data_IF_053168083065
#
_entry.id   IF_053168083065
#
_cell.length_a   1.000
_cell.length_b   1.000
_cell.length_c   1.000
_cell.angle_alpha   90.00
_cell.angle_beta   90.00
_cell.angle_gamma   90.00
#
_symmetry.space_group_name_H-M   'P 1'
#
loop_
_entity.id
_entity.type
_entity.pdbx_description
1 polymer ?
#
# COMPACT_ATOMS: atom_id res chain seq x y z
N UNK A 1 10.17 46.35 2.50
CA UNK A 1 11.26 45.94 3.42
C UNK A 1 11.45 44.66 4.37
N UNK A 2 11.58 43.40 3.93
CA UNK A 2 11.68 42.42 4.81
C UNK A 2 12.51 42.47 5.90
N UNK A 3 11.81 42.57 7.26
CA UNK A 3 12.58 42.18 8.62
C UNK A 3 12.49 40.83 8.42
N UNK A 4 14.08 40.83 8.49
CA UNK A 4 14.85 39.51 9.21
C UNK A 4 15.04 39.32 10.61
N UNK A 5 13.56 38.63 10.96
CA UNK A 5 13.63 38.89 12.42
C UNK A 5 15.10 37.63 12.87
N UNK A 6 16.25 38.03 13.13
CA UNK A 6 17.46 37.26 13.68
C UNK A 6 17.26 36.41 14.68
N UNK A 7 16.46 35.22 14.42
CA UNK A 7 16.62 34.09 15.36
C UNK A 7 17.84 33.77 16.38
N UNK A 8 17.81 34.05 17.53
CA UNK A 8 18.65 33.62 18.24
C UNK A 8 18.89 32.54 18.88
N UNK A 9 20.65 31.95 17.83
CA UNK A 9 20.18 30.42 18.16
C UNK A 9 21.27 30.39 19.87
N UNK A 10 20.90 29.54 20.26
CA UNK A 10 21.67 29.22 21.61
C UNK A 10 21.94 27.73 21.55
N UNK A 11 23.21 27.74 21.95
CA UNK A 11 24.04 26.73 22.25
C UNK A 11 23.98 25.27 23.36
N UNK A 12 23.26 24.34 22.91
CA UNK A 12 23.02 23.22 23.76
C UNK A 12 24.10 22.24 23.59
N UNK A 13 25.21 22.07 24.23
CA UNK A 13 26.14 21.69 24.28
C UNK A 13 27.23 21.88 23.79
N UNK A 14 28.43 21.37 23.03
CA UNK A 14 29.68 21.78 22.42
C UNK A 14 29.14 22.08 20.82
N UNK A 15 29.09 23.02 20.46
CA UNK A 15 29.21 23.07 18.84
C UNK A 15 27.46 23.02 18.18
N UNK A 16 26.49 22.62 19.03
CA UNK A 16 25.12 22.69 18.34
C UNK A 16 24.49 23.41 19.05
N UNK A 17 24.12 24.60 17.43
CA UNK A 17 22.89 25.33 18.26
C UNK A 17 21.27 25.48 17.43
N UNK A 18 20.67 25.54 18.42
CA UNK A 18 19.24 25.83 18.46
C UNK A 18 18.23 27.12 18.36
N UNK A 19 17.19 26.59 18.14
CA UNK A 19 16.64 28.04 17.73
C UNK A 19 16.39 28.26 19.44
N UNK A 20 15.84 29.65 19.95
CA UNK A 20 15.90 29.96 21.58
C UNK A 20 14.91 28.83 21.65
N UNK A 21 13.14 28.67 21.58
CA UNK A 21 12.08 28.23 21.44
C UNK A 21 12.49 26.52 21.79
N UNK A 22 13.28 26.08 21.25
CA UNK A 22 13.93 24.70 21.54
C UNK A 22 14.52 24.72 22.49
N UNK A 23 15.40 25.46 22.79
CA UNK A 23 16.48 25.85 23.87
C UNK A 23 15.90 25.87 25.64
N UNK A 24 14.43 26.71 25.50
CA UNK A 24 13.71 27.08 26.40
C UNK A 24 12.98 25.27 26.70
N UNK A 25 12.37 24.68 25.80
CA UNK A 25 11.91 23.59 25.80
C UNK A 25 12.46 22.54 26.36
N UNK A 26 13.83 22.26 26.01
CA UNK A 26 14.50 21.59 26.63
C UNK A 26 15.11 21.49 27.94
N UNK A 27 14.71 23.16 28.66
CA UNK A 27 15.33 23.75 29.88
C UNK A 27 13.85 22.82 30.53
N UNK A 28 12.96 23.14 30.43
CA UNK A 28 11.52 22.99 31.03
C UNK A 28 11.64 21.86 31.20
N UNK A 29 11.68 20.55 30.34
CA UNK A 29 11.43 19.53 30.28
C UNK A 29 12.66 18.80 31.35
N UNK A 30 13.49 19.41 31.16
CA UNK A 30 15.13 19.10 31.83
C UNK A 30 14.37 18.82 33.56
N UNK A 31 14.28 20.58 33.68
CA UNK A 31 13.45 20.82 35.19
C UNK A 31 12.31 19.86 35.75
N UNK A 32 11.21 19.94 34.63
CA UNK A 32 10.37 18.96 35.06
C UNK A 32 10.81 17.59 35.53
N UNK A 33 11.80 17.04 34.52
CA UNK A 33 11.70 15.49 34.89
C UNK A 33 13.19 15.69 35.88
N UNK A 34 13.73 16.34 36.25
CA UNK A 34 14.73 16.81 37.15
C UNK A 34 16.39 16.02 36.75
N UNK A 35 16.38 16.10 35.15
CA UNK A 35 17.45 15.72 34.70
C UNK A 35 18.33 16.91 34.20
N UNK A 36 19.25 16.45 33.54
CA UNK A 36 20.57 17.80 32.77
C UNK A 36 19.39 17.49 31.26
N UNK A 37 20.10 19.02 31.07
CA UNK A 37 19.13 19.22 29.54
C UNK A 37 20.03 17.93 28.66
N UNK A 38 21.54 17.50 28.73
CA UNK A 38 21.88 16.87 27.89
C UNK A 38 21.49 15.44 27.99
N UNK A 39 20.63 14.98 28.82
CA UNK A 39 20.04 13.90 28.68
C UNK A 39 18.58 13.86 28.30
N UNK A 40 17.96 15.11 28.21
CA UNK A 40 16.53 15.60 27.48
C UNK A 40 17.03 15.06 25.88
N UNK A 41 18.48 16.15 25.71
CA UNK A 41 18.78 15.68 24.26
C UNK A 41 19.47 14.22 23.96
N UNK A 42 19.72 13.67 24.87
CA UNK A 42 20.19 12.32 24.07
C UNK A 42 18.91 11.66 23.92
N UNK A 43 18.06 11.39 24.98
CA UNK A 43 16.41 11.07 24.64
C UNK A 43 15.95 11.25 23.64
N UNK A 44 15.88 12.50 23.24
CA UNK A 44 14.92 12.56 22.15
C UNK A 44 15.83 12.73 20.83
N UNK A 45 17.40 11.86 20.63
CA UNK A 45 17.95 11.33 19.71
C UNK A 45 17.94 10.05 19.65
N UNK A 46 17.80 9.60 20.76
CA UNK A 46 17.51 7.76 20.65
C UNK A 46 16.44 7.73 19.78
N UNK A 47 15.58 8.74 20.17
CA UNK A 47 13.99 8.12 19.96
C UNK A 47 13.90 8.53 18.30
N UNK A 48 14.47 9.82 17.80
CA UNK A 48 14.15 10.11 16.46
C UNK A 48 15.11 9.02 15.59
N UNK A 49 16.23 8.68 16.17
CA UNK A 49 16.72 7.52 15.41
C UNK A 49 16.01 6.51 15.11
N UNK A 50 15.19 5.85 16.10
CA UNK A 50 14.15 4.75 16.64
C UNK A 50 12.98 4.82 15.44
N UNK A 51 12.60 6.42 15.75
CA UNK A 51 11.45 6.66 14.38
C UNK A 51 11.96 6.81 13.27
N UNK A 52 12.99 6.94 12.65
CA UNK A 52 13.68 7.06 11.59
C UNK A 52 13.76 5.79 11.00
N UNK A 53 14.62 4.94 11.74
CA UNK A 53 14.32 3.49 11.18
C UNK A 53 13.38 2.71 11.21
N UNK A 54 11.79 2.96 12.01
CA UNK A 54 10.57 2.15 11.62
C UNK A 54 10.28 3.00 10.59
N UNK A 55 10.46 4.38 10.38
CA UNK A 55 9.67 4.59 9.62
C UNK A 55 10.01 4.12 7.89
N UNK A 56 11.38 3.86 7.70
CA UNK A 56 12.48 3.22 6.66
C UNK A 56 11.57 1.75 6.47
N UNK A 57 11.69 0.86 7.40
CA UNK A 57 10.93 0.19 7.74
C UNK A 57 9.44 -0.49 7.19
N UNK A 58 8.66 0.86 7.82
CA UNK A 58 6.78 0.98 7.17
C UNK A 58 7.45 1.24 5.84
N UNK A 59 7.96 2.21 5.16
CA UNK A 59 8.00 2.25 3.61
C UNK A 59 8.66 0.74 2.92
N UNK A 60 9.56 0.12 3.26
CA UNK A 60 9.56 -0.39 2.50
C UNK A 60 8.07 -1.67 2.86
N UNK A 61 7.55 -1.87 3.99
CA UNK A 61 6.56 -2.61 3.51
C UNK A 61 5.24 -2.37 2.99
N UNK A 62 4.92 -0.87 2.89
CA UNK A 62 3.95 -0.29 2.40
C UNK A 62 4.31 -0.88 0.46
N UNK A 63 5.72 -0.85 -0.05
CA UNK A 63 6.20 -0.99 -1.13
C UNK A 63 6.23 -2.10 -1.79
N UNK A 64 6.12 -3.28 -0.62
CA UNK A 64 5.73 -4.81 -0.89
C UNK A 64 4.93 -4.93 -0.80
N UNK A 65 3.35 -4.53 -0.12
CA UNK A 65 2.15 -4.48 0.02
C UNK A 65 1.79 -4.48 -1.21
N UNK A 66 2.01 -2.83 -2.16
CA UNK A 66 1.74 -2.43 -3.31
C UNK A 66 2.24 -3.09 -4.36
N UNK A 67 3.29 -3.95 -4.17
CA UNK A 67 3.33 -5.00 -5.31
C UNK A 67 2.95 -6.26 -5.32
N UNK A 68 2.58 -7.00 -4.31
CA UNK A 68 1.26 -7.83 -3.99
C UNK A 68 0.25 -7.77 -3.97
N UNK A 69 -0.08 -6.37 -3.74
CA UNK A 69 -1.60 -6.03 -4.73
C UNK A 69 -1.30 -5.56 -6.30
N UNK A 70 -0.54 -5.68 -6.88
CA UNK A 70 -0.06 -5.20 -8.34
C UNK A 70 -0.34 -6.95 -8.42
N UNK A 71 0.10 -7.90 -7.89
CA UNK A 71 -0.19 -9.43 -8.46
C UNK A 71 -1.34 -10.07 -8.33
N UNK A 72 -2.19 -9.69 -7.26
CA UNK A 72 -3.13 -10.06 -7.12
C UNK A 72 -4.38 -9.48 -8.57
N UNK A 73 -4.17 -8.34 -8.20
CA UNK A 73 -4.79 -7.63 -9.92
C UNK A 73 -4.97 -8.71 -10.66
N UNK A 74 -3.66 -8.53 -11.45
CA UNK A 74 -3.21 -9.54 -12.21
C UNK A 74 -3.79 -10.77 -12.46
N UNK A 75 -3.96 -11.72 -11.54
CA UNK A 75 -4.77 -12.53 -11.27
C UNK A 75 -5.81 -12.46 -11.26
N UNK A 76 -6.69 -11.86 -10.42
CA UNK A 76 -8.17 -11.59 -11.12
C UNK A 76 -8.42 -11.24 -12.26
N UNK A 77 -7.72 -10.59 -13.15
CA UNK A 77 -8.36 -10.03 -14.41
C UNK A 77 -8.08 -11.31 -14.88
N UNK A 78 -7.12 -12.19 -15.20
CA UNK A 78 -6.94 -13.84 -15.67
C UNK A 78 -8.29 -14.58 -15.40
N UNK A 79 -8.42 -14.75 -14.45
CA UNK A 79 -9.37 -15.41 -13.48
C UNK A 79 -11.03 -15.16 -14.51
N UNK A 80 -10.94 -13.75 -14.43
CA UNK A 80 -12.05 -13.14 -14.81
C UNK A 80 -12.21 -13.45 -16.20
N UNK A 81 -11.43 -13.24 -17.02
CA UNK A 81 -11.08 -13.48 -18.59
C UNK A 81 -11.33 -15.21 -18.60
N UNK A 82 -10.69 -15.90 -17.96
CA UNK A 82 -11.46 -17.30 -18.18
C UNK A 82 -12.38 -17.56 -17.46
N UNK A 83 -13.18 -17.25 -16.57
CA UNK A 83 -14.24 -17.32 -16.44
C UNK A 83 -15.93 -16.75 -17.54
N UNK A 84 -15.28 -15.83 -17.79
CA UNK A 84 -15.79 -15.59 -19.46
C UNK A 84 -16.20 -16.56 -20.38
N UNK A 85 -14.83 -17.02 -21.18
CA UNK A 85 -14.22 -17.96 -21.66
C UNK A 85 -15.56 -19.35 -21.48
N UNK A 86 -14.78 -19.91 -20.38
CA UNK A 86 -15.92 -20.59 -19.75
C UNK A 86 -17.36 -20.52 -20.06
N UNK A 87 -17.80 -19.59 -19.68
CA UNK A 87 -19.29 -18.58 -19.70
C UNK A 87 -19.67 -19.01 -21.10
N UNK A 88 -19.36 -18.66 -21.70
CA UNK A 88 -19.15 -18.62 -23.27
C UNK A 88 -19.45 -19.99 -24.21
N UNK A 89 -18.16 -20.88 -23.61
CA UNK A 89 -18.12 -22.35 -24.15
C UNK A 89 -19.33 -23.50 -23.34
N UNK A 90 -19.93 -22.73 -22.40
CA UNK A 90 -21.17 -23.62 -21.72
C UNK A 90 -22.50 -23.15 -22.80
N UNK A 91 -22.47 -21.46 -23.00
CA UNK A 91 -23.53 -21.21 -24.02
C UNK A 91 -23.75 -22.14 -25.18
N UNK A 92 -22.52 -22.18 -25.88
CA UNK A 92 -22.80 -22.57 -27.00
C UNK A 92 -22.85 -24.42 -26.97
N UNK A 93 -22.06 -25.15 -26.15
CA UNK A 93 -22.68 -26.19 -25.78
C UNK A 93 -23.83 -26.50 -25.40
N UNK A 94 -24.94 -25.98 -24.76
CA UNK A 94 -25.80 -25.61 -25.02
C UNK A 94 -26.48 -25.41 -26.08
N UNK A 95 -26.68 -24.48 -27.08
CA UNK A 95 -26.84 -23.97 -28.11
C UNK A 95 -26.59 -25.94 -29.15
N UNK A 96 -25.42 -26.37 -28.87
CA UNK A 96 -24.92 -27.63 -29.87
C UNK A 96 -26.40 -28.80 -29.49
N UNK A 97 -26.16 -28.91 -28.20
CA UNK A 97 -27.02 -29.75 -26.99
C UNK A 97 -28.71 -29.41 -27.91
N UNK A 98 -28.59 -28.01 -27.96
CA UNK A 98 -30.47 -28.37 -28.52
C UNK A 98 -30.77 -28.02 -29.94
N UNK A 99 -29.71 -27.82 -31.04
CA UNK A 99 -29.67 -28.28 -32.29
C UNK A 99 -29.67 -29.90 -32.68
N UNK A 100 -28.47 -30.60 -31.60
CA UNK A 100 -28.58 -32.19 -32.05
C UNK A 100 -30.33 -32.81 -31.24
N UNK A 101 -30.70 -32.42 -30.19
CA UNK A 101 -32.15 -32.39 -29.66
C UNK A 101 -33.22 -32.26 -30.92
N UNK A 102 -33.40 -31.37 -31.54
CA UNK A 102 -33.63 -30.75 -32.68
C UNK A 102 -33.62 -31.93 -33.64
N UNK A 103 -32.79 -32.24 -34.51
CA UNK A 103 -32.23 -33.28 -35.17
C UNK A 103 -32.60 -34.39 -35.08
N UNK A 104 -33.00 -34.60 -33.22
CA UNK A 104 -33.18 -36.22 -32.99
C UNK A 104 -34.35 -36.61 -32.86
N UNK A 105 -35.29 -35.02 -32.56
CA UNK A 105 -37.03 -34.86 -32.80
C UNK A 105 -37.60 -34.81 -34.17
N UNK A 106 -36.59 -34.64 -35.55
CA UNK A 106 -36.64 -35.04 -36.68
C UNK A 106 -37.30 -36.48 -37.34
N UNK A 107 -38.31 -36.60 -37.84
CA UNK A 107 -39.14 -38.01 -38.33
C UNK A 107 -37.89 -38.42 -39.05
N UNK A 108 -37.73 -40.26 -38.82
CA UNK A 108 -37.27 -41.15 -39.60
C UNK A 108 -36.58 -40.39 -40.93
N UNK A 109 -37.95 -40.67 -41.43
CA UNK A 109 -37.71 -40.62 -43.45
C UNK A 109 -36.68 -38.82 -43.44
N UNK A 110 -37.05 -37.74 -42.89
CA UNK A 110 -36.50 -36.57 -43.01
C UNK A 110 -34.81 -36.80 -42.57
N UNK A 111 -34.50 -37.90 -41.97
CA UNK A 111 -32.84 -38.34 -41.24
C UNK A 111 -32.02 -38.69 -42.16
N UNK A 112 -32.99 -39.66 -43.29
CA UNK A 112 -32.84 -40.18 -44.23
C UNK A 112 -32.84 -39.37 -45.62
N UNK A 113 -32.91 -38.34 -45.62
CA UNK A 113 -33.08 -37.61 -47.20
C UNK A 113 -31.62 -36.63 -47.83
N UNK A 114 -30.68 -37.63 -46.77
CA UNK A 114 -29.11 -36.85 -47.42
C UNK A 114 -27.98 -37.94 -47.03
N UNK A 115 -28.50 -39.32 -47.15
CA UNK A 115 -27.91 -40.32 -47.32
C UNK A 115 -28.10 -40.98 -48.98
#
# INVERSE_FOLDING_TARGET
>A
MVRFVKTMDRLVGVGSRVPEFIYKKIESEAKEQGVTRSAIIRHHLIRYYGLKVENERLKKRIEELRKEAGTWRELYEKLKEENEELRNKVELYKMEIESLKDELRKPFWQRLRFW
#
